data_IF_559544651505
#
_entry.id   IF_559544651505
#
_cell.length_a   1.000
_cell.length_b   1.000
_cell.length_c   1.000
_cell.angle_alpha   90.00
_cell.angle_beta   90.00
_cell.angle_gamma   90.00
#
_symmetry.space_group_name_H-M   'P 1'
#
loop_
_entity.id
_entity.type
_entity.pdbx_description
1 polymer ?
#
# COMPACT_ATOMS: atom_id res chain seq x y z
N UNK A 1 -4.40 -31.77 -5.22
CA UNK A 1 -4.27 -30.26 -4.43
C UNK A 1 -3.16 -29.74 -4.97
N UNK A 2 -3.85 -28.03 -5.31
CA UNK A 2 -2.68 -27.37 -5.40
C UNK A 2 -1.84 -26.85 -4.91
N UNK A 3 -0.45 -26.50 -5.36
CA UNK A 3 0.76 -26.30 -4.54
C UNK A 3 0.86 -24.76 -4.49
N UNK A 4 0.40 -23.94 -3.11
CA UNK A 4 0.91 -22.71 -3.17
C UNK A 4 2.60 -22.51 -2.62
N UNK A 5 3.05 -21.76 -3.73
CA UNK A 5 4.55 -20.89 -3.40
C UNK A 5 4.44 -19.38 -3.19
N UNK A 6 4.68 -19.20 -1.74
CA UNK A 6 4.75 -17.47 -1.53
C UNK A 6 6.44 -17.10 -2.09
N UNK A 7 5.99 -15.99 -2.62
CA UNK A 7 7.07 -14.44 -3.09
C UNK A 7 6.51 -13.44 -2.72
N UNK A 8 7.91 -12.83 -1.80
CA UNK A 8 8.25 -11.73 -1.16
C UNK A 8 8.63 -10.54 -2.33
N UNK A 9 7.67 -8.92 -2.09
CA UNK A 9 8.20 -8.06 -3.23
C UNK A 9 8.45 -7.07 -2.18
N UNK A 10 9.11 -6.02 -2.52
CA UNK A 10 9.39 -4.49 -1.31
C UNK A 10 8.18 -3.92 -1.58
N UNK A 11 7.48 -3.87 -2.40
CA UNK A 11 6.67 -3.24 -3.11
C UNK A 11 5.72 -3.15 -4.35
N UNK A 12 4.07 -2.90 -4.24
CA UNK A 12 3.05 -3.13 -5.74
C UNK A 12 3.37 -3.34 -6.65
N UNK A 13 4.65 -2.26 -7.40
CA UNK A 13 4.69 -2.15 -8.61
C UNK A 13 5.90 -3.27 -9.05
N UNK A 14 6.83 -3.52 -7.60
CA UNK A 14 7.58 -4.82 -8.37
C UNK A 14 6.60 -6.45 -8.46
N UNK A 15 5.44 -6.14 -7.40
CA UNK A 15 5.00 -7.29 -7.65
C UNK A 15 3.97 -7.41 -8.87
N UNK A 16 3.12 -6.49 -9.69
CA UNK A 16 2.82 -6.45 -11.12
C UNK A 16 3.52 -6.46 -12.02
N UNK A 17 4.90 -6.43 -11.53
CA UNK A 17 5.55 -6.57 -12.81
C UNK A 17 6.12 -7.77 -12.99
N UNK A 18 6.30 -8.62 -12.01
CA UNK A 18 6.25 -10.21 -11.87
C UNK A 18 5.06 -10.60 -12.63
N UNK A 19 4.08 -10.18 -12.06
CA UNK A 19 2.36 -10.74 -12.47
C UNK A 19 2.24 -10.67 -13.78
N UNK A 20 2.49 -9.47 -14.42
CA UNK A 20 2.64 -9.46 -15.73
C UNK A 20 3.28 -10.17 -16.93
N UNK A 21 4.42 -10.42 -16.02
CA UNK A 21 5.33 -11.42 -16.93
C UNK A 21 4.81 -13.25 -16.85
N UNK A 22 3.98 -12.97 -15.60
CA UNK A 22 3.87 -14.81 -15.39
C UNK A 22 4.50 -15.51 -14.31
N UNK A 23 5.46 -14.67 -13.57
CA UNK A 23 6.30 -15.43 -12.48
C UNK A 23 5.43 -15.64 -11.57
N UNK A 24 4.08 -14.30 -11.06
CA UNK A 24 3.43 -15.01 -9.96
C UNK A 24 1.98 -14.94 -10.58
N UNK A 25 0.84 -16.15 -10.57
CA UNK A 25 -0.37 -16.04 -10.50
C UNK A 25 -1.41 -14.81 -9.95
N UNK A 26 -1.12 -14.93 -8.77
CA UNK A 26 -1.71 -13.60 -8.29
C UNK A 26 -0.93 -12.77 -7.00
N UNK A 27 -1.62 -11.82 -6.80
CA UNK A 27 -1.17 -10.87 -5.30
C UNK A 27 -1.75 -9.56 -5.23
N UNK A 28 -1.42 -9.52 -3.93
CA UNK A 28 -2.52 -8.47 -3.05
C UNK A 28 -1.26 -7.25 -3.01
N UNK A 29 -2.33 -6.12 -3.53
CA UNK A 29 -1.25 -4.50 -3.79
C UNK A 29 -2.46 -3.51 -2.82
N UNK A 30 -1.68 -2.54 -2.77
CA UNK A 30 -2.69 -1.47 -2.21
C UNK A 30 -3.51 -0.56 -3.83
N UNK A 31 -4.13 0.43 -3.72
CA UNK A 31 -5.23 0.70 -5.10
C UNK A 31 -4.13 1.32 -5.83
N UNK A 32 -3.03 2.10 -5.63
CA UNK A 32 -2.35 2.73 -6.85
C UNK A 32 -1.46 1.52 -7.93
N UNK A 33 -0.93 0.78 -7.76
CA UNK A 33 -0.01 -0.16 -8.41
C UNK A 33 -0.74 -0.49 -9.41
N UNK A 34 -2.26 -0.94 -9.44
CA UNK A 34 -3.14 -1.29 -10.75
C UNK A 34 -3.08 -0.07 -11.81
N UNK A 35 -3.30 0.86 -10.95
CA UNK A 35 -3.63 2.22 -12.29
C UNK A 35 -2.48 2.40 -12.81
N UNK A 36 -1.00 2.40 -12.19
CA UNK A 36 -0.02 2.49 -12.98
C UNK A 36 0.35 1.67 -14.21
N UNK A 37 0.37 0.36 -13.68
CA UNK A 37 -0.11 -1.16 -14.52
C UNK A 37 -0.65 -0.78 -15.76
N UNK A 38 -1.55 -0.34 -15.42
CA UNK A 38 -2.79 -0.18 -16.73
C UNK A 38 -2.62 0.72 -17.48
N UNK A 39 -1.96 1.53 -16.85
CA UNK A 39 -1.21 2.88 -17.63
C UNK A 39 0.00 2.55 -18.67
N UNK A 40 0.56 2.02 -18.14
CA UNK A 40 1.64 0.93 -19.16
C UNK A 40 1.68 0.04 -19.65
N UNK A 41 -0.17 -0.20 -20.07
CA UNK A 41 -0.48 -1.46 -21.21
C UNK A 41 -0.50 -2.72 -20.68
N UNK A 42 -0.20 -3.01 -19.34
CA UNK A 42 -0.05 -4.03 -18.34
C UNK A 42 -1.35 -4.76 -18.33
N UNK A 43 -1.34 -5.97 -18.86
CA UNK A 43 -2.78 -6.60 -18.41
C UNK A 43 -2.63 -7.66 -16.87
N UNK A 44 -4.02 -7.28 -16.45
CA UNK A 44 -4.23 -7.92 -15.53
C UNK A 44 -5.79 -7.91 -15.05
N UNK A 45 -6.19 -8.25 -13.99
CA UNK A 45 -7.46 -8.86 -13.43
C UNK A 45 -7.47 -8.74 -12.26
N UNK A 46 -8.50 -7.59 -12.08
CA UNK A 46 -8.74 -7.36 -10.47
C UNK A 46 -10.22 -8.76 -9.75
N UNK A 47 -9.70 -9.39 -8.56
CA UNK A 47 -10.19 -10.53 -8.59
C UNK A 47 -10.81 -10.62 -7.02
N UNK A 48 -10.63 -9.56 -6.24
CA UNK A 48 -11.44 -8.95 -5.27
C UNK A 48 -10.63 -8.04 -4.68
N UNK A 49 -11.39 -7.36 -3.81
CA UNK A 49 -10.72 -6.26 -3.26
C UNK A 49 -10.70 -6.29 -1.40
N UNK A 50 -10.08 -5.43 -0.78
CA UNK A 50 -10.49 -5.58 0.96
C UNK A 50 -10.52 -3.92 1.85
N UNK A 51 -11.25 -3.80 2.28
CA UNK A 51 -10.93 -2.47 3.11
C UNK A 51 -9.72 -2.44 4.18
N UNK A 52 -8.93 -1.61 3.82
CA UNK A 52 -7.80 -1.13 4.58
C UNK A 52 -8.21 -0.36 5.56
N UNK A 53 -7.30 -0.25 6.38
CA UNK A 53 -7.33 0.87 8.03
C UNK A 53 -6.91 2.16 7.80
N UNK A 54 -7.79 3.12 7.43
CA UNK A 54 -7.35 4.55 7.03
C UNK A 54 -5.59 4.56 7.45
N UNK A 55 -5.29 4.58 8.79
CA UNK A 55 -4.14 4.42 9.60
C UNK A 55 -3.30 3.78 9.27
N UNK A 56 -3.40 2.62 8.22
CA UNK A 56 -2.14 2.33 8.07
C UNK A 56 -1.20 2.12 6.88
N UNK A 57 -1.63 4.02 6.73
CA UNK A 57 -0.75 4.72 5.72
C UNK A 57 -0.57 6.16 6.61
N UNK A 58 0.91 6.50 6.21
CA UNK A 58 0.89 8.54 6.80
C UNK A 58 2.19 8.80 6.16
N UNK A 59 2.09 9.97 6.35
CA UNK A 59 3.39 10.69 5.80
C UNK A 59 4.28 11.07 7.83
N UNK A 60 5.24 10.82 7.44
CA UNK A 60 6.17 11.05 8.50
C UNK A 60 7.10 11.77 8.51
N UNK A 61 7.60 12.31 9.45
CA UNK A 61 8.42 13.36 9.71
C UNK A 61 9.75 12.95 11.03
N UNK A 62 11.35 13.39 10.67
CA UNK A 62 11.52 13.27 11.90
C UNK A 62 11.40 13.58 13.38
N UNK A 63 11.28 13.03 14.21
CA UNK A 63 11.38 13.46 16.26
C UNK A 63 11.68 14.80 15.69
N UNK A 64 12.35 15.49 15.59
CA UNK A 64 13.28 16.44 15.38
C UNK A 64 12.61 17.84 14.11
N UNK A 65 11.79 17.37 14.08
CA UNK A 65 11.08 18.05 12.36
C UNK A 65 10.43 19.35 12.94
N UNK A 66 10.88 20.35 12.33
CA UNK A 66 10.15 21.45 12.35
C UNK A 66 9.05 21.76 11.67
N UNK A 67 8.37 21.09 10.56
CA UNK A 67 7.43 20.92 10.32
C UNK A 67 6.14 20.66 10.99
N UNK A 68 5.36 21.47 11.09
CA UNK A 68 4.17 21.51 11.88
C UNK A 68 2.70 21.36 11.33
N UNK A 69 3.33 21.48 9.97
CA UNK A 69 2.26 21.49 8.98
C UNK A 69 1.81 21.24 7.34
N UNK A 70 1.12 20.76 6.48
CA UNK A 70 1.29 20.07 5.80
C UNK A 70 1.63 21.38 4.59
N UNK A 71 1.52 22.69 4.71
CA UNK A 71 1.69 23.84 4.15
C UNK A 71 3.31 23.66 3.85
N UNK A 72 3.57 23.48 5.42
CA UNK A 72 5.39 23.53 5.60
C UNK A 72 5.75 22.50 4.79
N UNK A 73 5.53 21.76 3.70
CA UNK A 73 6.15 20.83 2.97
C UNK A 73 6.59 21.89 1.82
N UNK A 74 6.54 22.66 1.48
CA UNK A 74 6.86 23.45 0.54
C UNK A 74 8.36 23.58 0.42
N UNK A 75 9.13 22.53 -0.62
CA UNK A 75 10.62 23.05 -1.15
C UNK A 75 11.31 21.72 -0.10
N UNK A 76 10.07 20.93 0.20
CA UNK A 76 10.73 19.89 1.16
C UNK A 76 11.20 18.34 0.12
N UNK A 77 12.17 17.98 1.22
CA UNK A 77 12.85 16.15 -0.12
C UNK A 77 11.66 15.35 0.52
N UNK A 78 10.50 14.77 0.26
CA UNK A 78 9.89 14.04 0.45
C UNK A 78 10.08 12.68 -0.50
N UNK A 79 10.35 11.40 0.31
CA UNK A 79 10.41 10.17 -0.23
C UNK A 79 9.22 9.43 0.06
N UNK A 80 9.17 8.76 -1.44
CA UNK A 80 8.21 7.76 -1.60
C UNK A 80 8.38 7.02 -2.50
N UNK A 81 8.00 5.74 -2.04
CA UNK A 81 7.51 4.63 -4.05
C UNK A 81 6.72 5.07 -4.82
N UNK A 82 7.15 5.60 -6.17
CA UNK A 82 6.46 5.96 -6.91
C UNK A 82 5.38 4.65 -7.37
N UNK A 83 4.07 4.75 -8.03
CA UNK A 83 3.06 3.56 -8.29
C UNK A 83 2.87 3.05 -6.59
N UNK A 84 2.95 3.20 -5.73
CA UNK A 84 2.40 3.03 -4.63
C UNK A 84 1.12 3.21 -4.05
N UNK A 85 0.44 2.76 -2.83
CA UNK A 85 -0.56 3.52 -2.07
C UNK A 85 -0.41 4.58 -1.67
N UNK A 86 1.17 5.12 -1.15
CA UNK A 86 1.62 6.26 -0.23
C UNK A 86 1.56 7.28 -1.49
N UNK A 87 2.14 6.67 -2.47
CA UNK A 87 2.41 7.92 -3.76
C UNK A 87 1.11 8.62 -3.87
N UNK A 88 -0.12 8.17 -3.76
CA UNK A 88 -1.71 8.69 -3.51
C UNK A 88 -1.87 9.44 -2.21
N UNK A 89 -1.51 8.80 -1.41
CA UNK A 89 -1.31 9.69 0.06
C UNK A 89 -1.25 11.12 -0.51
N UNK A 90 0.31 10.95 -0.75
CA UNK A 90 1.19 12.34 -0.52
C UNK A 90 0.62 12.91 -1.40
N UNK A 91 0.22 12.69 -2.96
CA UNK A 91 -1.16 13.06 -4.09
C UNK A 91 -1.91 14.06 -2.91
N UNK A 92 -3.26 13.22 -1.87
CA UNK A 92 -3.65 14.12 -1.83
C UNK A 92 -3.29 15.08 -1.00
N UNK A 93 -2.16 14.54 0.07
CA UNK A 93 -1.88 15.70 0.86
C UNK A 93 -1.70 16.96 0.26
N UNK A 94 -0.25 16.66 -0.72
CA UNK A 94 -0.06 18.22 -1.59
C UNK A 94 -1.60 18.97 -2.07
N UNK A 95 -2.48 17.95 -2.88
CA UNK A 95 -3.80 18.87 -3.11
C UNK A 95 -4.63 19.29 -1.75
N UNK A 96 -5.04 18.80 -0.60
CA UNK A 96 -4.93 19.37 0.66
C UNK A 96 -4.59 20.12 1.05
N UNK A 97 -3.12 20.73 0.63
CA UNK A 97 -2.24 21.56 0.96
C UNK A 97 -2.00 22.71 0.16
N UNK A 98 -2.79 22.35 -0.72
CA UNK A 98 -2.99 23.46 -1.83
C UNK A 98 -1.43 23.49 -2.82
N UNK A 99 -0.60 22.71 -2.68
CA UNK A 99 0.71 22.24 -2.94
C UNK A 99 0.37 21.38 -4.20
N UNK A 100 1.52 22.04 -5.26
CA UNK A 100 2.07 21.30 -6.71
C UNK A 100 3.19 20.16 -6.24
N UNK A 101 3.16 18.86 -7.32
CA UNK A 101 4.76 18.19 -7.16
C UNK A 101 6.11 19.19 -7.44
N UNK A 102 5.38 20.51 -8.22
CA UNK A 102 6.78 21.17 -8.58
C UNK A 102 6.77 22.09 -6.66
N UNK A 103 6.38 22.20 -5.99
CA UNK A 103 6.59 22.56 -5.02
C UNK A 103 7.24 21.65 -3.97
N UNK A 104 7.27 20.74 -4.46
CA UNK A 104 7.79 19.88 -3.26
C UNK A 104 9.21 18.82 -3.84
N UNK A 105 10.27 18.66 -3.29
CA UNK A 105 11.56 17.96 -4.01
C UNK A 105 11.06 16.42 -3.87
N UNK A 106 10.74 15.59 -4.93
CA UNK A 106 10.20 14.36 -4.34
C UNK A 106 11.21 12.95 -4.73
N UNK A 107 11.25 12.45 -3.79
CA UNK A 107 12.83 11.31 -4.02
C UNK A 107 12.26 9.61 -3.70
N UNK A 108 12.38 9.69 -4.96
CA UNK A 108 12.10 8.30 -5.37
C UNK A 108 12.46 7.11 -5.27
N UNK A 109 12.17 6.64 -3.68
CA UNK A 109 12.81 5.36 -2.96
C UNK A 109 12.07 3.99 -3.01
N UNK A 110 12.70 2.99 -2.89
CA UNK A 110 12.08 2.13 -2.13
C UNK A 110 11.83 2.28 -0.88
N UNK A 111 11.35 1.30 -0.07
CA UNK A 111 10.82 1.43 1.28
C UNK A 111 12.06 1.42 2.43
N UNK A 112 13.05 0.28 2.11
CA UNK A 112 14.24 0.16 2.91
C UNK A 112 15.31 1.15 2.59
N UNK A 113 15.16 2.00 1.07
CA UNK A 113 16.29 2.87 1.05
C UNK A 113 15.92 4.66 1.50
N UNK A 114 14.55 4.42 1.23
CA UNK A 114 13.92 5.87 2.38
C UNK A 114 14.19 5.64 3.87
N UNK A 115 13.65 4.38 4.63
CA UNK A 115 13.88 4.33 6.00
C UNK A 115 15.60 4.73 5.84
N UNK A 116 16.04 4.04 5.13
CA UNK A 116 17.80 4.83 5.46
C UNK A 116 18.09 6.08 5.43
N UNK A 117 17.41 7.10 4.25
CA UNK A 117 17.56 8.14 4.04
C UNK A 117 17.02 8.86 5.35
N UNK A 118 16.01 8.42 5.58
CA UNK A 118 14.96 8.88 7.13
C UNK A 118 15.62 8.68 8.24
N UNK A 119 16.35 7.75 8.32
CA UNK A 119 17.22 7.79 9.57
C UNK A 119 18.42 8.64 9.62
N UNK A 120 19.18 8.70 8.41
CA UNK A 120 20.47 10.12 8.07
C UNK A 120 19.76 11.23 8.15
N UNK A 121 18.82 11.41 8.09
CA UNK A 121 18.11 12.98 7.80
C UNK A 121 18.48 13.23 6.31
N UNK A 122 18.45 12.68 5.69
CA UNK A 122 19.24 13.37 4.15
C UNK A 122 17.66 13.54 3.56
N UNK A 123 16.68 13.21 3.97
CA UNK A 123 14.86 13.58 3.53
C UNK A 123 14.27 14.35 4.67
N UNK A 124 13.11 15.13 4.30
CA UNK A 124 12.50 16.10 5.27
C UNK A 124 11.33 14.89 5.63
N UNK A 125 10.63 14.23 4.99
CA UNK A 125 9.43 13.75 5.02
C UNK A 125 9.44 12.30 4.20
N UNK A 126 8.40 11.16 4.84
CA UNK A 126 8.29 10.14 4.10
C UNK A 126 7.00 9.71 4.22
N UNK A 127 6.44 9.48 2.99
CA UNK A 127 5.07 8.48 2.83
C UNK A 127 5.36 7.04 2.78
N UNK A 128 4.65 6.36 3.67
CA UNK A 128 4.59 4.91 3.67
C UNK A 128 3.52 4.28 4.50
N UNK A 129 3.54 3.17 4.37
CA UNK A 129 2.38 2.12 4.56
C UNK A 129 3.09 0.91 5.92
N UNK A 130 2.24 0.25 6.36
CA UNK A 130 2.90 -0.52 7.49
C UNK A 130 3.10 -1.82 6.45
N UNK A 131 4.52 -2.67 7.36
CA UNK A 131 4.81 -2.54 8.82
C UNK A 131 5.53 -0.87 9.16
N UNK A 132 6.56 -0.46 7.80
CA UNK A 132 6.94 0.33 7.99
C UNK A 132 6.72 1.61 8.76
N UNK A 133 5.98 1.95 8.74
CA UNK A 133 4.96 3.03 9.62
C UNK A 133 5.41 2.87 10.87
N UNK A 134 4.60 1.71 11.44
CA UNK A 134 5.34 1.06 12.76
C UNK A 134 6.41 0.80 13.79
N UNK A 135 7.58 0.44 12.42
CA UNK A 135 8.72 0.38 12.77
C UNK A 135 9.12 1.52 12.81
N UNK A 136 9.35 2.53 11.88
CA UNK A 136 9.44 3.93 12.17
C UNK A 136 9.21 4.98 13.01
N UNK A 137 7.65 4.83 13.81
CA UNK A 137 7.58 5.39 15.17
C UNK A 137 8.35 4.50 16.54
N UNK A 138 8.45 3.76 16.24
CA UNK A 138 8.96 2.57 16.98
C UNK A 138 10.54 2.83 17.29
N UNK A 139 10.81 2.80 16.42
CA UNK A 139 12.56 2.62 16.79
C UNK A 139 12.98 3.84 16.13
N UNK A 140 12.64 4.87 15.19
CA UNK A 140 13.01 6.09 14.77
C UNK A 140 12.11 7.19 15.47
N UNK A 141 11.38 7.03 16.51
CA UNK A 141 10.28 7.87 17.12
C UNK A 141 10.01 9.45 16.11
N UNK A 142 9.28 8.26 14.56
CA UNK A 142 9.19 9.10 13.84
C UNK A 142 7.77 9.57 13.93
N UNK A 143 7.18 10.94 13.96
CA UNK A 143 6.04 11.67 13.77
C UNK A 143 5.14 11.54 12.94
N UNK A 144 3.94 11.29 13.04
CA UNK A 144 2.73 11.58 12.26
C UNK A 144 2.67 12.76 11.76
N UNK A 145 3.22 13.13 10.50
CA UNK A 145 2.48 14.34 9.75
C UNK A 145 0.67 14.60 9.42
N UNK A 146 0.20 13.60 8.96
CA UNK A 146 -1.00 13.48 7.99
C UNK A 146 -0.94 12.01 7.93
N UNK A 147 -2.18 11.13 7.94
CA UNK A 147 -2.40 9.70 7.65
C UNK A 147 -3.81 9.75 6.91
N UNK A 148 -3.82 8.43 6.59
CA UNK A 148 -4.77 8.38 5.81
C UNK A 148 -6.61 8.56 6.49
N UNK A 149 -6.60 8.99 8.07
CA UNK A 149 -7.74 8.83 8.26
C UNK A 149 -8.37 10.59 7.70
N UNK A 150 -7.47 11.57 7.08
CA UNK A 150 -8.12 12.70 6.78
C UNK A 150 -8.54 12.60 5.07
N UNK A 151 -8.62 11.67 4.87
CA UNK A 151 -9.22 11.16 3.39
C UNK A 151 -10.65 9.93 3.40
N UNK A 152 -11.20 9.96 2.13
CA UNK A 152 -11.84 9.19 1.88
C UNK A 152 -11.60 7.82 2.34
N UNK A 153 -12.48 6.67 2.74
CA UNK A 153 -11.44 5.29 2.42
C UNK A 153 -11.49 4.53 1.60
N UNK A 154 -9.93 4.19 1.72
CA UNK A 154 -9.15 3.73 0.81
C UNK A 154 -9.22 1.63 0.78
N UNK A 155 -8.77 1.04 -0.21
CA UNK A 155 -8.97 -0.42 -0.77
C UNK A 155 -7.78 -0.74 -1.03
N UNK A 156 -7.49 -2.04 -1.07
CA UNK A 156 -5.89 -3.17 -1.31
C UNK A 156 -7.23 -3.93 -2.01
N UNK A 157 -6.30 -4.32 -2.80
CA UNK A 157 -7.08 -5.14 -4.55
C UNK A 157 -6.11 -6.55 -4.42
N UNK A 158 -6.91 -7.64 -4.88
CA UNK A 158 -6.17 -8.79 -4.80
C UNK A 158 -6.26 -8.92 -6.36
N UNK A 159 -5.21 -8.93 -7.30
CA UNK A 159 -4.52 -9.15 -8.53
C UNK A 159 -4.30 -10.17 -9.20
N UNK A 160 -4.75 -10.50 -10.31
CA UNK A 160 -4.34 -11.57 -11.06
C UNK A 160 -3.94 -11.71 -12.31
N UNK A 161 -3.42 -12.80 -12.59
CA UNK A 161 -2.87 -12.98 -14.19
C UNK A 161 -3.91 -13.36 -14.90
N UNK A 162 -4.74 -12.54 -15.62
CA UNK A 162 -5.42 -12.67 -16.78
C UNK A 162 -5.88 -14.13 -17.27
N UNK A 163 -4.65 -14.93 -17.74
CA UNK A 163 -4.58 -16.26 -18.46
C UNK A 163 -4.57 -17.44 -17.49
N UNK A 164 -4.08 -16.60 -16.37
CA UNK A 164 -4.27 -18.05 -15.10
C UNK A 164 -5.73 -18.03 -14.96
N UNK A 165 -6.30 -16.84 -14.50
CA UNK A 165 -7.36 -16.86 -14.23
C UNK A 165 -8.44 -17.20 -15.12
N UNK A 166 -8.05 -17.50 -16.41
CA UNK A 166 -9.22 -18.09 -16.99
C UNK A 166 -9.45 -19.28 -17.51
N UNK A 167 -7.81 -20.07 -17.03
CA UNK A 167 -7.39 -20.95 -17.19
C UNK A 167 -7.72 -22.06 -15.72
N UNK A 168 -7.89 -21.32 -15.07
CA UNK A 168 -7.60 -21.82 -14.21
C UNK A 168 -8.85 -21.14 -12.87
N UNK A 169 -10.38 -21.29 -13.19
CA UNK A 169 -11.23 -20.19 -12.05
C UNK A 169 -11.32 -21.34 -10.82
N UNK A 170 -11.97 -22.08 -11.04
CA UNK A 170 -11.67 -22.98 -9.68
C UNK A 170 -10.67 -22.94 -8.51
N UNK A 171 -9.19 -23.02 -9.29
CA UNK A 171 -8.27 -22.47 -8.50
C UNK A 171 -8.12 -21.07 -7.40
N UNK A 172 -8.63 -20.02 -8.43
CA UNK A 172 -8.94 -18.52 -8.32
C UNK A 172 -9.82 -18.15 -6.82
N UNK A 173 -11.32 -18.52 -7.32
CA UNK A 173 -12.08 -19.27 -6.35
C UNK A 173 -11.81 -19.71 -4.95
N UNK A 174 -11.04 -21.28 -5.12
CA UNK A 174 -9.95 -21.64 -3.77
C UNK A 174 -9.25 -20.95 -3.07
N UNK A 175 -8.44 -20.20 -3.67
CA UNK A 175 -7.53 -19.20 -2.80
C UNK A 175 -8.12 -17.86 -2.30
N UNK A 176 -8.97 -17.23 -3.17
CA UNK A 176 -9.72 -16.16 -2.27
C UNK A 176 -10.34 -16.92 -0.66
N UNK A 177 -11.12 -18.25 -1.15
CA UNK A 177 -11.69 -18.56 -0.19
C UNK A 177 -11.20 -19.12 1.32
N UNK A 178 -9.69 -19.51 0.66
CA UNK A 178 -8.57 -19.80 1.94
C UNK A 178 -8.15 -18.49 2.65
N UNK A 179 -7.62 -17.77 1.21
CA UNK A 179 -7.91 -16.43 2.47
C UNK A 179 -8.75 -16.01 3.39
N UNK A 180 -10.27 -15.87 3.24
CA UNK A 180 -10.93 -15.40 3.67
C UNK A 180 -11.19 -16.59 4.80
N UNK A 181 -10.81 -17.78 5.02
CA UNK A 181 -10.50 -18.71 5.87
C UNK A 181 -9.77 -17.88 7.25
N UNK A 182 -8.76 -17.89 6.36
CA UNK A 182 -7.26 -17.44 7.23
C UNK A 182 -7.59 -16.07 8.35
N UNK A 183 -8.72 -14.88 7.24
CA UNK A 183 -9.06 -14.26 8.20
C UNK A 183 -9.97 -14.02 9.38
N UNK A 184 -10.73 -14.91 9.26
CA UNK A 184 -11.20 -15.43 10.40
C UNK A 184 -10.92 -16.42 11.28
N UNK A 185 -9.63 -17.61 10.82
CA UNK A 185 -8.71 -18.02 11.83
C UNK A 185 -7.57 -16.88 12.48
N UNK A 186 -7.69 -15.94 12.18
CA UNK A 186 -6.58 -15.06 13.28
C UNK A 186 -7.99 -13.95 13.69
N UNK A 187 -9.21 -13.95 13.52
CA UNK A 187 -9.84 -13.21 14.35
C UNK A 187 -9.63 -14.39 16.11
N UNK A 188 -10.14 -15.69 15.66
CA UNK A 188 -10.36 -16.34 16.70
C UNK A 188 -8.61 -16.60 17.39
N UNK A 189 -7.53 -16.85 16.69
CA UNK A 189 -6.34 -17.00 17.77
C UNK A 189 -5.41 -16.06 17.51
N UNK A 190 -5.71 -14.88 17.83
CA UNK A 190 -4.61 -13.59 18.05
C UNK A 190 -3.67 -13.76 18.46
N UNK A 191 -3.23 -14.51 19.01
CA UNK A 191 -2.17 -14.59 19.99
C UNK A 191 -1.27 -15.89 18.85
N UNK A 192 -1.28 -16.90 18.35
CA UNK A 192 -0.88 -17.21 17.22
C UNK A 192 -0.87 -16.21 16.43
N UNK A 193 -2.05 -16.07 15.19
CA UNK A 193 -1.68 -15.09 14.61
C UNK A 193 -0.67 -13.87 14.79
N UNK A 194 -0.08 -13.46 15.89
CA UNK A 194 0.76 -12.51 15.96
C UNK A 194 2.11 -13.30 16.02
N UNK A 195 2.09 -14.42 17.01
CA UNK A 195 3.80 -15.77 16.59
C UNK A 195 3.65 -15.93 14.94
N UNK A 196 2.85 -16.02 14.23
CA UNK A 196 3.06 -16.66 12.68
C UNK A 196 3.38 -15.06 12.25
N UNK A 197 2.89 -14.23 12.52
CA UNK A 197 3.17 -13.19 11.54
C UNK A 197 5.00 -12.54 11.87
N UNK A 198 4.77 -12.25 13.13
CA UNK A 198 6.17 -12.08 13.48
C UNK A 198 7.62 -13.26 13.47
N UNK A 199 7.23 -14.40 13.15
CA UNK A 199 7.90 -15.26 12.47
C UNK A 199 8.47 -15.16 10.46
N UNK A 200 6.93 -14.98 10.50
CA UNK A 200 7.11 -14.93 8.91
C UNK A 200 7.86 -13.54 8.17
N UNK A 201 7.77 -12.71 9.36
CA UNK A 201 8.31 -11.45 8.95
C UNK A 201 9.39 -10.93 9.59
N UNK A 202 10.14 -11.14 10.44
CA UNK A 202 11.27 -10.90 10.99
C UNK A 202 11.06 -9.89 12.18
N UNK A 203 9.78 -9.09 12.01
CA UNK A 203 9.48 -7.94 12.73
C UNK A 203 9.83 -8.29 14.41
N UNK A 204 9.75 -7.14 15.13
CA UNK A 204 9.71 -7.13 16.64
C UNK A 204 8.01 -7.25 17.03
N UNK A 205 8.18 -8.51 18.03
CA UNK A 205 7.02 -8.36 18.36
C UNK A 205 5.91 -7.47 18.76
N UNK A 206 6.34 -6.17 18.97
CA UNK A 206 5.99 -4.95 19.47
C UNK A 206 5.40 -3.89 17.90
N UNK A 207 6.29 -4.21 17.09
CA UNK A 207 5.88 -3.53 16.28
C UNK A 207 4.47 -4.32 15.16
N UNK A 208 4.86 -6.12 15.05
CA UNK A 208 4.12 -6.81 14.71
C UNK A 208 2.69 -6.74 15.58
N UNK A 209 2.60 -6.53 16.59
CA UNK A 209 1.44 -6.18 17.46
C UNK A 209 0.36 -5.06 17.30
N UNK A 210 1.34 -3.69 16.93
CA UNK A 210 0.69 -2.51 16.37
C UNK A 210 0.14 -2.73 15.18
N UNK A 211 0.60 -3.20 14.26
CA UNK A 211 -0.07 -3.78 12.98
C UNK A 211 -1.05 -4.17 12.93
N UNK A 212 -1.04 -5.47 13.83
CA UNK A 212 -2.24 -6.10 14.00
C UNK A 212 -3.30 -5.61 14.38
N UNK A 213 -2.98 -4.99 15.60
CA UNK A 213 -4.37 -4.21 16.37
C UNK A 213 -4.79 -2.30 15.31
N UNK A 214 -4.24 -2.15 14.51
CA UNK A 214 -4.33 -1.29 13.54
C UNK A 214 -5.70 -2.38 12.44
N UNK A 215 -5.33 -3.27 11.90
CA UNK A 215 -5.88 -3.97 11.15
C UNK A 215 -7.60 -4.13 11.72
N UNK A 216 -8.15 -3.99 10.21
CA UNK A 216 -9.89 -4.19 10.55
C UNK A 216 -9.65 -5.24 10.60
N UNK A 217 -11.46 -5.89 11.25
CA UNK A 217 -11.27 -7.23 12.05
C UNK A 217 -13.16 -7.34 11.86
N UNK A 218 -13.64 -7.94 11.22
CA UNK A 218 -12.83 -8.70 10.48
C UNK A 218 -12.40 -8.00 9.01
N UNK A 219 -11.70 -8.76 7.65
CA UNK A 219 -11.70 -7.68 6.54
C UNK A 219 -11.66 -8.76 5.13
N UNK A 220 -12.77 -8.91 5.40
CA UNK A 220 -13.21 -10.10 3.89
C UNK A 220 -12.64 -9.54 2.66
N UNK A 221 -11.92 -10.57 1.76
CA UNK A 221 -12.08 -10.35 0.23
C UNK A 221 -13.32 -10.14 -0.40
N UNK A 222 -13.85 -9.12 -0.96
CA UNK A 222 -15.35 -9.07 -1.91
C UNK A 222 -15.35 -8.88 -2.80
N UNK A 223 -16.02 -9.53 -3.71
CA UNK A 223 -15.84 -9.19 -5.05
C UNK A 223 -16.30 -7.49 -5.50
N UNK A 224 -15.87 -6.76 -6.63
CA UNK A 224 -15.93 -5.36 -6.71
C UNK A 224 -17.02 -4.65 -7.21
N UNK A 225 -17.41 -3.95 -6.32
CA UNK A 225 -18.66 -3.18 -6.03
C UNK A 225 -18.68 -1.77 -6.97
N UNK A 226 -19.59 -1.49 -7.66
CA UNK A 226 -19.59 -0.28 -8.60
C UNK A 226 -19.28 1.21 -7.19
N UNK A 227 -18.89 1.32 -6.21
CA UNK A 227 -18.94 2.39 -5.64
C UNK A 227 -17.20 1.96 -5.53
N UNK A 228 -16.61 0.61 -5.12
CA UNK A 228 -15.29 0.31 -5.13
C UNK A 228 -14.61 1.12 -6.30
N UNK A 229 -14.92 0.43 -7.46
CA UNK A 229 -14.54 0.83 -9.08
C UNK A 229 -14.62 2.32 -9.48
N UNK A 230 -15.51 3.17 -8.84
CA UNK A 230 -15.81 4.47 -8.81
C UNK A 230 -14.71 5.39 -7.85
N UNK A 231 -14.09 4.73 -6.85
CA UNK A 231 -13.65 5.38 -5.85
C UNK A 231 -12.06 4.86 -6.70
N UNK A 232 -11.70 3.66 -7.39
CA UNK A 232 -10.68 3.56 -7.96
C UNK A 232 -10.04 4.64 -9.07
N UNK A 233 -11.52 4.50 -9.89
CA UNK A 233 -11.47 5.55 -11.07
C UNK A 233 -11.06 7.18 -10.77
N UNK A 234 -11.69 7.40 -9.78
CA UNK A 234 -10.95 8.81 -8.75
C UNK A 234 -9.70 8.87 -8.47
N UNK A 235 -9.08 7.89 -8.52
CA UNK A 235 -7.53 8.06 -8.12
C UNK A 235 -6.51 7.96 -9.08
N UNK A 236 -7.25 7.17 -10.60
CA UNK A 236 -6.86 7.36 -11.74
C UNK A 236 -6.90 8.98 -12.26
N UNK A 237 -8.16 9.47 -12.07
CA UNK A 237 -8.38 10.37 -12.47
C UNK A 237 -7.24 11.47 -11.84
N UNK A 238 -7.11 11.26 -10.67
CA UNK A 238 -6.12 12.70 -10.07
C UNK A 238 -4.94 12.26 -10.34
N UNK A 239 -4.09 11.39 -10.82
CA UNK A 239 -2.86 11.00 -11.04
C UNK A 239 -3.06 11.15 -12.83
N UNK A 240 -3.93 11.41 -13.54
CA UNK A 240 -3.83 11.85 -14.98
C UNK A 240 -3.70 13.79 -14.65
N UNK A 241 -4.43 13.71 -13.98
CA UNK A 241 -4.50 15.44 -13.61
C UNK A 241 -3.29 16.28 -12.85
N UNK A 242 -2.78 15.22 -12.21
CA UNK A 242 -1.24 15.25 -11.90
C UNK A 242 -0.07 15.40 -13.00
N UNK A 243 -0.03 14.62 -14.24
CA UNK A 243 0.54 14.12 -14.98
C UNK A 243 1.74 12.97 -14.44
N UNK A 244 0.85 12.53 -13.62
CA UNK A 244 1.73 11.54 -13.44
C UNK A 244 1.15 9.96 -14.01
N UNK A 245 0.44 9.94 -14.23
CA UNK A 245 0.04 8.58 -15.53
C UNK A 245 0.34 9.45 -16.99
N UNK A 246 0.38 8.82 -18.20
CA UNK A 246 0.78 9.63 -19.75
C UNK A 246 -0.93 9.80 -20.19
N UNK A 247 -2.41 8.86 -19.45
CA UNK A 247 -3.58 8.11 -20.37
C UNK A 247 -4.16 8.35 -19.15
N UNK A 248 -5.21 8.80 -19.79
CA UNK A 248 -7.06 8.07 -19.17
C UNK A 248 -7.04 6.60 -18.93
N UNK A 249 -7.47 5.99 -17.83
CA UNK A 249 -7.75 4.80 -17.66
C UNK A 249 -8.66 4.48 -17.04
#
# INVERSE_FOLDING_TARGET
QAKIEWKEFPAGPQMLEALSVGAVDFGAVGNTPPIFAQAADKELSYVGYEQVPANSQALLIPKNSSIGSIQALKGKRIAVQRGSSAHELLAKVLQKAGLSWQDIQPIWLPPADARAAFDKQSIDAWAIWEPYLSAAEQDAQAKVLIDGTAFPQTYSFYIGNPKFIQTYPEATAQFIHGLNQADQWVLKNQSQALSVYTQSTGLQPSIAQRVIDKRLKPSPIQTLTPEVVQAQQQIADLFQQVQLIPKHI
#
